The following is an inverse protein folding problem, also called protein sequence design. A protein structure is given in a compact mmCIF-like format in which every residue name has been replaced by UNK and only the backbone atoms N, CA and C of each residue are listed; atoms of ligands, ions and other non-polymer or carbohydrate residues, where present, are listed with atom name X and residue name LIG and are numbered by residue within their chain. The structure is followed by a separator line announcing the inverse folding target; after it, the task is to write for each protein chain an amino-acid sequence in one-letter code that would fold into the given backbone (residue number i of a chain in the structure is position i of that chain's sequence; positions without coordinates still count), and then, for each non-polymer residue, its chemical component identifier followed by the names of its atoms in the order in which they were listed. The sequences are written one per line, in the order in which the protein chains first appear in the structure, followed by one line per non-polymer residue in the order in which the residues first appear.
data_IF_487960207025
#
_entry.id   IF_487960207025
#
_cell.length_a   1.000
_cell.length_b   1.000
_cell.length_c   1.000
_cell.angle_alpha   90.00
_cell.angle_beta   90.00
_cell.angle_gamma   90.00
#
_symmetry.space_group_name_H-M   'P 1'
#
loop_
_entity.id
_entity.type
_entity.pdbx_description
1 polymer ?
#
# COMPACT_ATOMS: atom_id res chain seq x y z
N UNK A 1 -1.20 12.73 2.87
CA UNK A 1 -0.49 12.25 4.01
C UNK A 1 -0.12 13.45 4.95
N UNK A 2 0.05 14.29 5.05
CA UNK A 2 0.65 15.32 6.03
C UNK A 2 -1.01 15.57 6.67
N UNK A 3 -2.16 15.67 6.18
CA UNK A 3 -3.43 16.28 6.92
C UNK A 3 -3.02 15.74 8.16
N UNK A 4 -2.68 14.33 9.11
CA UNK A 4 -3.32 13.57 10.15
C UNK A 4 -2.46 14.51 10.95
N UNK A 5 -0.99 14.86 11.07
CA UNK A 5 -0.17 15.54 12.33
C UNK A 5 -1.03 16.96 12.16
N UNK A 6 -1.25 18.00 10.93
CA UNK A 6 -1.77 19.38 11.41
C UNK A 6 -3.21 18.76 11.70
N UNK A 7 -3.83 18.21 11.06
CA UNK A 7 -5.64 18.44 11.62
C UNK A 7 -5.38 17.79 13.56
N UNK A 8 -4.32 16.85 14.22
CA UNK A 8 -3.84 16.62 15.37
C UNK A 8 -3.74 18.21 15.72
N UNK A 9 -3.10 18.83 15.37
CA UNK A 9 -2.09 20.15 15.82
C UNK A 9 -3.22 21.17 15.87
N UNK A 10 -4.19 21.43 14.77
CA UNK A 10 -5.21 21.91 14.72
C UNK A 10 -6.17 22.04 15.70
N UNK A 11 -6.91 20.58 16.44
CA UNK A 11 -7.94 20.62 17.29
C UNK A 11 -7.32 20.34 18.22
N UNK A 12 -6.22 20.12 18.80
CA UNK A 12 -5.37 20.48 19.91
C UNK A 12 -5.68 21.88 20.24
N UNK A 13 -5.20 22.59 18.96
CA UNK A 13 -5.16 24.13 19.53
C UNK A 13 -6.94 24.52 20.06
N UNK A 14 -7.99 24.02 19.05
CA UNK A 14 -9.00 24.53 19.67
C UNK A 14 -9.50 23.97 20.54
N UNK A 15 -9.10 22.98 21.59
CA UNK A 15 -9.64 22.43 22.65
C UNK A 15 -8.75 23.58 23.64
N UNK A 16 -7.88 24.54 23.52
CA UNK A 16 -6.79 24.92 24.56
C UNK A 16 -7.45 26.49 24.42
N UNK A 17 -8.65 26.86 25.10
CA UNK A 17 -9.14 28.05 24.71
C UNK A 17 -7.83 29.85 25.20
N UNK A 18 -7.30 29.42 26.40
CA UNK A 18 -6.41 30.36 26.97
C UNK A 18 -4.91 29.82 27.17
N UNK A 19 -4.62 28.96 26.41
CA UNK A 19 -3.63 28.63 26.33
C UNK A 19 -2.41 28.78 25.37
N UNK A 20 -0.72 28.32 25.58
CA UNK A 20 -0.20 28.51 25.04
C UNK A 20 -0.22 27.72 23.63
N UNK A 21 0.25 28.39 22.29
CA UNK A 21 -0.08 27.53 21.22
C UNK A 21 0.47 26.26 20.82
N UNK A 22 -0.26 25.32 20.10
CA UNK A 22 0.41 24.20 19.99
C UNK A 22 1.42 24.05 18.83
N UNK A 23 2.52 23.78 18.71
CA UNK A 23 3.16 23.70 18.02
C UNK A 23 4.14 22.21 17.78
N UNK A 24 3.97 22.12 16.35
CA UNK A 24 3.95 21.14 15.39
C UNK A 24 5.45 20.93 14.97
N UNK A 25 6.60 20.66 15.67
CA UNK A 25 7.96 20.47 15.66
C UNK A 25 7.98 19.26 14.71
N UNK A 26 8.86 18.95 13.15
CA UNK A 26 9.10 17.81 11.95
C UNK A 26 10.37 17.57 12.82
N UNK A 27 10.18 16.19 13.09
CA UNK A 27 11.13 15.56 13.32
C UNK A 27 11.85 14.13 12.10
N UNK A 28 13.02 14.44 11.56
CA UNK A 28 13.32 13.80 10.27
C UNK A 28 14.64 12.55 11.16
N UNK A 29 14.17 11.40 11.15
CA UNK A 29 15.36 10.30 11.47
C UNK A 29 16.25 9.70 10.22
N UNK A 30 17.52 9.96 10.13
CA UNK A 30 18.07 9.17 9.60
C UNK A 30 19.13 8.15 9.78
N UNK A 31 18.39 6.64 9.69
CA UNK A 31 19.63 5.36 9.97
C UNK A 31 20.57 5.80 8.94
N UNK A 32 21.57 5.20 9.33
CA UNK A 32 22.56 4.80 8.41
C UNK A 32 23.37 3.63 8.79
N UNK A 33 23.79 2.47 7.83
CA UNK A 33 24.87 1.71 8.32
C UNK A 33 25.74 2.08 8.06
N UNK A 34 26.44 1.60 9.20
CA UNK A 34 27.99 1.59 9.28
C UNK A 34 28.92 0.68 9.12
N UNK A 35 28.62 -0.41 8.82
CA UNK A 35 29.20 -1.83 8.53
C UNK A 35 28.61 -1.60 6.96
N UNK A 36 29.03 -3.24 6.56
CA UNK A 36 29.17 -4.24 5.45
C UNK A 36 28.00 -5.00 5.47
N UNK A 37 27.03 -4.52 5.15
CA UNK A 37 25.63 -5.58 4.99
C UNK A 37 25.70 -6.30 4.05
N UNK A 38 26.02 -5.96 2.91
CA UNK A 38 26.10 -7.01 1.10
C UNK A 38 25.91 -8.23 1.85
N UNK A 39 27.05 -8.44 2.44
CA UNK A 39 26.60 -10.61 2.73
C UNK A 39 25.64 -10.58 3.19
N UNK A 40 25.18 -10.49 4.84
CA UNK A 40 24.09 -10.46 5.39
C UNK A 40 22.78 -10.15 4.34
N UNK A 41 22.31 -9.38 3.64
CA UNK A 41 21.75 -9.18 2.55
C UNK A 41 21.65 -10.05 1.55
N UNK A 42 22.45 -10.29 0.53
CA UNK A 42 22.55 -11.43 -0.07
C UNK A 42 21.87 -12.96 0.63
N UNK A 43 22.24 -12.83 1.77
CA UNK A 43 22.18 -14.33 2.13
C UNK A 43 20.56 -14.61 2.58
N UNK A 44 20.29 -13.56 2.85
CA UNK A 44 18.60 -13.17 3.02
C UNK A 44 17.68 -13.07 1.81
N UNK A 45 18.29 -12.42 0.82
CA UNK A 45 17.80 -12.43 -0.39
C UNK A 45 17.79 -14.12 -0.90
N UNK A 46 18.70 -14.67 -0.69
CA UNK A 46 18.71 -16.14 -1.08
C UNK A 46 17.23 -17.01 -0.60
N UNK A 47 17.21 -16.76 0.74
CA UNK A 47 16.60 -17.67 1.45
C UNK A 47 15.22 -17.02 0.99
N UNK A 48 14.68 -15.65 1.21
CA UNK A 48 13.56 -15.35 0.61
C UNK A 48 13.37 -16.19 -0.87
N UNK A 49 14.05 -15.97 -1.85
CA UNK A 49 14.55 -16.39 -3.46
C UNK A 49 14.11 -17.96 -2.97
N UNK A 50 14.27 -18.90 -2.20
CA UNK A 50 14.22 -20.49 -2.45
C UNK A 50 12.76 -20.11 -1.99
N UNK A 51 12.36 -19.30 -1.17
CA UNK A 51 10.64 -19.86 -0.84
C UNK A 51 9.84 -19.12 -1.75
N UNK A 52 10.10 -18.26 -2.65
CA UNK A 52 9.33 -17.54 -3.93
C UNK A 52 9.87 -18.29 -4.90
N UNK A 53 10.25 -19.66 -5.05
CA UNK A 53 10.96 -20.22 -6.26
C UNK A 53 11.38 -19.29 -7.46
N UNK A 54 12.41 -18.07 -6.83
CA UNK A 54 12.88 -17.10 -7.48
C UNK A 54 14.26 -17.30 -8.17
N UNK A 55 14.90 -17.37 -9.03
CA UNK A 55 16.04 -17.47 -9.72
C UNK A 55 17.01 -16.38 -9.68
N UNK A 56 18.11 -16.10 -8.60
CA UNK A 56 19.11 -15.44 -8.55
C UNK A 56 20.07 -15.95 -8.72
N UNK A 57 20.93 -14.63 -9.42
CA UNK A 57 22.28 -14.85 -9.70
C UNK A 57 23.31 -15.05 -8.84
N UNK A 58 24.39 -15.34 -9.29
CA UNK A 58 25.44 -15.46 -7.80
C UNK A 58 25.70 -14.02 -7.93
N UNK A 59 26.31 -13.66 -9.27
CA UNK A 59 27.06 -12.21 -9.12
C UNK A 59 26.35 -11.34 -9.56
N UNK A 60 24.92 -11.26 -9.61
CA UNK A 60 24.16 -9.58 -9.93
C UNK A 60 24.22 -8.94 -8.82
N UNK A 61 24.21 -7.41 -9.53
CA UNK A 61 24.13 -6.21 -8.54
C UNK A 61 23.28 -6.67 -7.34
N UNK A 62 23.66 -6.40 -6.20
CA UNK A 62 22.53 -6.05 -5.12
C UNK A 62 20.96 -6.00 -5.44
N UNK A 63 20.98 -4.65 -6.03
CA UNK A 63 19.64 -3.76 -6.29
C UNK A 63 19.09 -4.86 -7.35
N UNK A 64 19.47 -5.14 -8.15
CA UNK A 64 19.42 -6.29 -9.41
C UNK A 64 17.95 -7.22 -8.58
N UNK A 65 18.97 -8.10 -7.27
CA UNK A 65 18.95 -9.05 -6.60
C UNK A 65 17.33 -8.79 -6.01
N UNK A 66 17.64 -7.87 -5.42
CA UNK A 66 16.31 -6.90 -4.33
C UNK A 66 15.01 -6.76 -5.15
N UNK A 67 15.05 -6.56 -6.43
CA UNK A 67 14.47 -6.09 -7.43
C UNK A 67 13.47 -7.10 -7.99
N UNK A 68 14.28 -8.24 -8.36
CA UNK A 68 13.60 -9.69 -8.73
C UNK A 68 13.15 -10.24 -8.04
N UNK A 69 13.32 -10.22 -6.33
CA UNK A 69 12.63 -11.10 -5.51
C UNK A 69 11.71 -10.08 -4.72
N UNK A 70 11.68 -8.71 -4.74
CA UNK A 70 10.51 -7.95 -4.86
C UNK A 70 9.58 -8.00 -5.65
N UNK A 71 9.37 -8.27 -7.25
CA UNK A 71 8.57 -9.00 -8.66
C UNK A 71 8.48 -10.16 -8.24
N UNK A 72 9.03 -10.78 -7.51
CA UNK A 72 8.26 -12.72 -7.41
C UNK A 72 7.56 -12.48 -6.12
N UNK A 73 8.08 -11.52 -5.29
CA UNK A 73 6.98 -11.27 -3.88
C UNK A 73 5.59 -11.20 -4.27
N UNK A 74 5.59 -10.21 -5.41
CA UNK A 74 4.31 -9.07 -6.01
C UNK A 74 3.66 -10.51 -6.54
N UNK A 75 4.50 -10.63 -7.17
CA UNK A 75 3.05 -11.79 -8.32
C UNK A 75 2.52 -12.73 -7.46
N UNK A 76 3.56 -13.29 -6.18
CA UNK A 76 2.76 -14.37 -5.59
C UNK A 76 1.71 -13.62 -5.18
N UNK A 77 2.04 -12.78 -4.33
CA UNK A 77 0.73 -11.75 -3.58
C UNK A 77 -0.89 -11.69 -4.29
N UNK A 78 -0.55 -10.84 -5.44
CA UNK A 78 -1.91 -10.85 -6.71
C UNK A 78 -2.07 -11.78 -7.02
N UNK A 79 -1.13 -13.21 -7.13
CA UNK A 79 -2.02 -14.41 -7.80
C UNK A 79 -2.76 -14.67 -6.28
N UNK A 80 -1.96 -14.92 -4.95
CA UNK A 80 -2.79 -15.77 -4.08
C UNK A 80 -4.07 -14.94 -3.47
N UNK A 81 -4.02 -13.67 -3.95
CA UNK A 81 -5.35 -12.26 -3.29
C UNK A 81 -6.15 -12.26 -4.72
N UNK A 82 -5.97 -13.00 -5.99
CA UNK A 82 -6.83 -12.95 -6.65
C UNK A 82 -6.93 -11.73 -7.74
N UNK A 83 -6.08 -10.77 -7.35
CA UNK A 83 -5.63 -9.47 -7.66
C UNK A 83 -4.80 -9.71 -8.79
N UNK A 84 -4.07 -10.50 -9.68
CA UNK A 84 -3.52 -10.58 -10.56
C UNK A 84 -4.51 -10.23 -11.99
N UNK A 85 -3.53 -9.04 -12.95
CA UNK A 85 -4.15 -8.66 -14.14
C UNK A 85 -4.32 -9.73 -14.67
N UNK A 86 -5.25 -10.28 -15.65
CA UNK A 86 -5.32 -10.99 -16.50
C UNK A 86 -3.93 -11.18 -17.60
N UNK A 87 -3.84 -10.04 -18.17
CA UNK A 87 -3.04 -9.53 -19.35
C UNK A 87 -1.41 -8.73 -19.02
N UNK A 88 -1.07 -9.22 -17.70
CA UNK A 88 -0.34 -8.80 -16.72
C UNK A 88 1.23 -8.66 -17.66
N UNK A 89 1.67 -7.45 -18.45
CA UNK A 89 2.72 -6.92 -18.75
C UNK A 89 4.14 -6.63 -17.81
N UNK A 90 4.60 -7.61 -16.88
CA UNK A 90 5.91 -7.32 -16.19
C UNK A 90 6.72 -6.70 -16.36
N UNK A 91 7.02 -5.97 -18.65
CA UNK A 91 8.15 -4.99 -18.02
C UNK A 91 7.10 -3.88 -18.28
N UNK A 92 6.03 -3.74 -18.00
CA UNK A 92 5.32 -2.43 -17.20
C UNK A 92 4.67 -2.54 -16.12
N UNK A 93 5.45 -2.80 -15.31
CA UNK A 93 5.20 -3.03 -13.82
C UNK A 93 4.36 -1.60 -13.37
N UNK A 94 4.26 -0.81 -13.57
CA UNK A 94 2.91 0.26 -13.33
C UNK A 94 1.76 -0.13 -14.05
N UNK A 95 1.61 -0.24 -14.93
CA UNK A 95 0.04 -0.81 -15.60
C UNK A 95 -0.29 -2.15 -14.64
N UNK A 96 0.74 -3.17 -14.37
CA UNK A 96 -0.05 -3.83 -13.35
C UNK A 96 0.00 -3.65 -12.04
N UNK A 97 0.27 -2.65 -11.64
CA UNK A 97 0.05 -2.24 -10.44
C UNK A 97 -1.56 -1.55 -10.47
N UNK A 98 -1.66 -0.96 -11.52
CA UNK A 98 -2.82 -0.04 -11.50
C UNK A 98 -3.84 -0.79 -12.10
N UNK A 99 -3.66 -1.72 -12.72
CA UNK A 99 -4.72 -2.74 -13.09
C UNK A 99 -4.99 -3.84 -11.96
N UNK A 100 -3.88 -4.65 -10.95
CA UNK A 100 -4.24 -5.13 -9.65
C UNK A 100 -4.93 -4.13 -8.73
N UNK A 101 -4.71 -2.43 -8.64
CA UNK A 101 -5.50 -1.82 -7.55
C UNK A 101 -6.61 -1.35 -7.95
N UNK A 102 -7.16 -1.87 -9.31
CA UNK A 102 -8.61 -1.72 -9.97
C UNK A 102 -9.51 -3.01 -9.26
N UNK A 103 -8.80 -4.30 -9.75
CA UNK A 103 -9.54 -5.43 -9.32
C UNK A 103 -10.19 -4.66 -7.71
N UNK A 104 -8.75 -4.76 -6.91
CA UNK A 104 -9.62 -4.27 -6.04
C UNK A 104 -10.42 -3.75 -5.36
N UNK A 105 -10.58 -2.87 -6.25
CA UNK A 105 -11.58 -1.42 -6.23
C UNK A 105 -12.88 -1.89 -6.71
N UNK A 106 -12.66 -2.68 -7.67
CA UNK A 106 -13.70 -3.59 -8.04
C UNK A 106 -14.74 -4.40 -7.25
N UNK A 107 -13.84 -5.18 -6.56
CA UNK A 107 -14.10 -6.29 -6.04
C UNK A 107 -15.33 -5.46 -4.94
N UNK A 108 -14.28 -4.59 -4.24
CA UNK A 108 -15.02 -3.89 -2.54
C UNK A 108 -16.26 -2.99 -2.75
N UNK A 109 -16.01 -2.65 -4.16
CA UNK A 109 -17.32 -1.99 -4.53
C UNK A 109 -18.61 -2.72 -4.78
N UNK A 110 -18.34 -3.69 -5.38
CA UNK A 110 -19.34 -4.92 -5.62
C UNK A 110 -19.57 -5.44 -4.32
N UNK A 111 -19.08 -5.59 -3.39
CA UNK A 111 -18.84 -6.25 -2.19
C UNK A 111 -19.68 -4.81 -1.14
N UNK A 112 -19.40 -3.94 -1.34
CA UNK A 112 -20.47 -2.78 -0.55
C UNK A 112 -21.69 -2.18 -1.32
N UNK A 113 -21.84 -2.70 -2.49
CA UNK A 113 -22.56 -2.13 -3.59
C UNK A 113 -22.78 -0.73 -3.25
N UNK A 114 -21.70 -0.42 -3.47
CA UNK A 114 -21.30 1.20 -3.72
C UNK A 114 -21.25 1.58 -5.29
N UNK A 115 -22.14 2.52 -5.48
CA UNK A 115 -22.15 3.18 -6.61
C UNK A 115 -21.36 4.87 -6.78
N UNK A 116 -20.13 3.82 -7.39
CA UNK A 116 -19.10 5.25 -7.70
C UNK A 116 -19.36 5.88 -9.14
N UNK A 117 -19.16 7.17 -9.30
CA UNK A 117 -19.73 8.02 -10.39
C UNK A 117 -18.56 6.90 -11.76
N UNK A 118 -19.28 7.59 -12.80
CA UNK A 118 -18.50 7.42 -14.15
C UNK A 118 -17.49 7.42 -14.00
N UNK A 119 -16.17 7.60 -14.45
CA UNK A 119 -15.04 8.05 -14.95
C UNK A 119 -14.36 8.60 -13.32
N UNK A 120 -14.74 8.65 -12.34
CA UNK A 120 -14.13 8.63 -10.39
C UNK A 120 -12.46 7.77 -10.80
N UNK A 121 -12.18 8.76 -10.46
CA UNK A 121 -10.19 8.50 -10.49
C UNK A 121 -10.20 7.62 -9.22
N UNK A 122 -9.18 6.07 -9.53
CA UNK A 122 -9.34 5.21 -8.18
C UNK A 122 -9.23 5.80 -6.74
N UNK A 123 -8.11 7.20 -6.45
CA UNK A 123 -7.71 7.33 -5.32
C UNK A 123 -9.53 8.13 -4.82
N UNK A 124 -10.62 8.34 -5.68
CA UNK A 124 -11.64 8.90 -5.11
C UNK A 124 -12.80 8.03 -4.78
N UNK A 125 -12.35 6.53 -5.92
CA UNK A 125 -13.01 5.77 -5.49
C UNK A 125 -12.35 4.87 -4.23
N UNK A 126 -11.39 5.15 -3.70
CA UNK A 126 -11.14 4.08 -2.76
C UNK A 126 -10.96 5.13 -1.12
N UNK A 127 -11.23 6.42 -1.25
CA UNK A 127 -11.88 7.07 -0.07
C UNK A 127 -12.94 7.18 -0.06
N UNK A 128 -14.18 6.99 -1.16
CA UNK A 128 -15.46 6.63 -1.23
C UNK A 128 -15.19 5.24 -0.48
N UNK A 129 -14.79 4.08 -0.91
CA UNK A 129 -14.78 2.64 0.34
C UNK A 129 -14.07 2.79 1.15
N UNK A 130 -13.46 4.08 1.73
CA UNK A 130 -12.61 4.21 3.26
C UNK A 130 -14.10 4.72 4.00
N UNK A 131 -14.45 5.77 3.46
CA UNK A 131 -15.60 6.54 4.29
C UNK A 131 -16.68 5.07 4.42
N UNK A 132 -17.24 4.30 3.34
CA UNK A 132 -18.03 3.23 3.52
C UNK A 132 -17.91 2.68 4.81
N UNK A 133 -17.26 1.80 4.57
CA UNK A 133 -16.13 0.54 5.81
C UNK A 133 -16.17 1.82 6.87
N UNK A 134 -15.44 3.08 7.13
CA UNK A 134 -15.91 3.63 8.43
C UNK A 134 -17.11 3.68 8.91
N UNK A 135 -18.69 3.71 8.05
CA UNK A 135 -19.49 4.39 8.44
C UNK A 135 -20.58 2.91 9.11
N UNK A 136 -19.76 1.60 8.75
CA UNK A 136 -20.13 0.20 8.95
C UNK A 136 -19.67 -0.22 10.38
N UNK A 137 -18.39 0.23 10.28
CA UNK A 137 -17.69 -0.11 11.93
C UNK A 137 -18.50 0.79 13.13
N UNK A 138 -18.92 2.22 12.38
CA UNK A 138 -19.48 3.17 13.46
C UNK A 138 -21.25 2.94 13.48
N UNK A 139 -21.55 1.88 12.78
CA UNK A 139 -23.16 1.94 12.45
C UNK A 139 -23.65 0.67 13.52
N UNK A 140 -23.54 0.97 14.83
CA UNK A 140 -24.61 -0.18 15.83
C UNK A 140 -25.83 -0.78 14.99
N UNK A 141 -26.79 -0.53 14.06
CA UNK A 141 -27.23 -1.01 13.69
C UNK A 141 -27.52 -2.14 12.40
N UNK A 142 -26.08 -1.86 12.06
CA UNK A 142 -25.44 -3.29 11.35
C UNK A 142 -24.97 -4.28 11.34
N UNK A 143 -25.42 -5.55 11.41
CA UNK A 143 -24.80 -6.83 11.66
C UNK A 143 -23.86 -7.30 11.07
N UNK A 144 -22.86 -6.49 10.36
CA UNK A 144 -21.51 -6.86 9.87
C UNK A 144 -20.88 -7.19 10.61
N UNK A 145 -19.79 -8.47 10.51
CA UNK A 145 -19.04 -9.27 11.28
C UNK A 145 -17.52 -8.26 11.15
N UNK A 146 -17.13 -7.40 12.54
CA UNK A 146 -15.86 -6.27 12.25
C UNK A 146 -15.05 -7.16 11.69
N UNK A 147 -14.29 -8.64 11.63
CA UNK A 147 -13.19 -9.08 11.11
C UNK A 147 -13.58 -8.71 9.86
N UNK A 148 -14.63 -8.52 9.17
CA UNK A 148 -15.11 -8.54 7.78
C UNK A 148 -14.66 -7.26 7.20
N UNK A 149 -15.26 -6.08 8.20
CA UNK A 149 -14.85 -5.06 7.74
C UNK A 149 -13.41 -3.96 7.88
N UNK A 150 -13.10 -4.80 8.58
CA UNK A 150 -11.39 -4.80 9.21
C UNK A 150 -10.77 -5.45 8.16
N UNK A 151 -11.06 -6.46 7.36
CA UNK A 151 -10.44 -6.84 5.85
C UNK A 151 -10.66 -6.43 4.89
N UNK A 152 -12.17 -5.16 4.77
CA UNK A 152 -11.92 -4.70 3.67
C UNK A 152 -11.16 -3.06 3.82
N UNK A 153 -10.92 -2.68 4.98
CA UNK A 153 -10.08 -1.93 4.95
C UNK A 153 -9.03 -1.43 4.79
N UNK A 154 -8.52 -3.29 4.97
CA UNK A 154 -7.22 -3.42 4.85
C UNK A 154 -6.76 -3.67 3.53
N UNK A 155 -7.78 -4.56 2.25
CA UNK A 155 -7.87 -4.24 1.47
C UNK A 155 -7.62 -2.78 0.68
N UNK A 156 -8.09 -2.09 0.80
CA UNK A 156 -8.27 -0.69 0.56
C UNK A 156 -7.33 0.02 0.74
N UNK A 157 -6.78 -0.11 2.02
CA UNK A 157 -5.37 0.24 2.06
C UNK A 157 -4.04 0.07 1.09
N UNK A 158 -4.69 -1.29 0.92
CA UNK A 158 -3.38 -2.39 -0.61
C UNK A 158 -3.96 -1.31 -1.36
N UNK A 159 -4.78 -1.25 -1.97
CA UNK A 159 -4.98 -0.79 -3.21
C UNK A 159 -4.65 0.56 -2.98
N UNK A 160 -4.69 1.43 -2.12
CA UNK A 160 -4.21 3.04 -2.20
C UNK A 160 -2.56 2.94 -1.88
N UNK A 161 -1.44 1.80 -1.08
CA UNK A 161 -0.71 1.85 -1.65
C UNK A 161 -0.06 1.47 -3.11
N UNK A 162 -0.92 0.49 -3.12
CA UNK A 162 -0.46 0.28 -4.87
C UNK A 162 0.12 1.37 -5.66
N UNK A 163 -1.49 2.06 -5.95
CA UNK A 163 -1.58 2.95 -6.49
C UNK A 163 -0.19 4.69 -6.23
N UNK A 164 0.50 4.31 -5.12
CA UNK A 164 1.15 5.81 -3.86
C UNK A 164 2.01 4.99 -4.78
N UNK A 165 3.22 3.91 -4.80
CA UNK A 165 4.07 3.69 -4.98
C UNK A 165 4.43 3.58 -6.80
N UNK A 166 2.84 3.27 -7.70
CA UNK A 166 3.05 2.91 -9.05
C UNK A 166 3.56 4.67 -9.69
N UNK A 167 3.69 5.23 -9.22
CA UNK A 167 4.33 6.46 -9.78
C UNK A 167 5.80 6.86 -10.35
N UNK A 168 6.69 7.37 -9.36
CA UNK A 168 8.08 7.60 -9.95
C UNK A 168 9.02 6.82 -9.88
N UNK A 169 9.08 5.65 -8.21
CA UNK A 169 9.83 5.05 -8.11
C UNK A 169 10.27 3.67 -8.68
N UNK A 170 9.39 3.02 -9.96
CA UNK A 170 9.21 1.92 -10.31
C UNK A 170 9.88 1.89 -12.24
N UNK A 171 9.73 3.72 -11.85
CA UNK A 171 9.96 4.03 -13.26
C UNK A 171 11.44 4.31 -13.89
N UNK A 172 11.98 4.15 -12.73
CA UNK A 172 13.44 4.16 -12.80
C UNK A 172 14.42 2.55 -12.79
N UNK A 173 14.02 2.15 -14.10
CA UNK A 173 14.85 0.62 -13.20
C UNK A 173 16.35 1.00 -13.21
N UNK A 174 16.79 0.32 -11.95
CA UNK A 174 17.77 0.30 -11.77
C UNK A 174 18.95 -0.66 -12.64
#
# INVERSE_FOLDING_TARGET
FLDGPAYIALKAQQQIDDGPPVLAVPVAIKATHTGNVRVKLRETLAEIATVLDADLKEDEPIVSAVYRVGLAMLRRNLRQRGFMPPDADWDDLPSVLHGAAGLVIEKLETKMELKTKPGAEPVDRIRAIRREVHRIRTDPSREIDHPVASSWADEAITAFRILSYAGNYLAEKP
#
